data_IF_051951187071
#
_entry.id   IF_051951187071
#
_cell.length_a   1.000
_cell.length_b   1.000
_cell.length_c   1.000
_cell.angle_alpha   90.00
_cell.angle_beta   90.00
_cell.angle_gamma   90.00
#
_symmetry.space_group_name_H-M   'P 1'
#
loop_
_entity.id
_entity.type
_entity.pdbx_description
1 polymer ?
#
# COMPACT_ATOMS: atom_id res chain seq x y z
N UNK A 1 -8.49 13.54 -13.19
CA UNK A 1 -8.67 12.48 -13.45
C UNK A 1 -7.44 11.86 -13.17
N UNK A 2 -6.89 10.86 -12.90
CA UNK A 2 -6.12 9.91 -12.28
C UNK A 2 -6.17 8.57 -12.78
N UNK A 3 -5.14 8.09 -13.98
CA UNK A 3 -4.90 6.92 -14.31
C UNK A 3 -3.81 6.39 -14.28
N UNK A 4 -3.75 5.17 -13.48
CA UNK A 4 -2.90 4.38 -13.63
C UNK A 4 -2.37 3.63 -14.88
N UNK A 5 -1.19 3.23 -15.32
CA UNK A 5 -1.27 1.71 -16.27
C UNK A 5 -0.75 0.57 -15.49
N UNK A 6 -1.06 -0.54 -15.89
CA UNK A 6 -0.47 -1.62 -16.29
C UNK A 6 1.22 -1.78 -16.00
N UNK A 7 1.72 -2.24 -15.08
CA UNK A 7 3.09 -2.28 -15.17
C UNK A 7 3.47 -3.38 -16.19
N UNK A 8 4.60 -2.47 -16.76
CA UNK A 8 5.52 -3.02 -17.94
C UNK A 8 7.10 -2.89 -17.73
N UNK A 9 7.43 -4.41 -17.37
CA UNK A 9 8.84 -4.03 -17.17
C UNK A 9 10.45 -3.49 -18.46
N UNK A 10 9.38 -2.97 -19.61
CA UNK A 10 10.12 -2.37 -20.72
C UNK A 10 10.42 -1.20 -20.37
N UNK A 11 9.51 -0.45 -19.58
CA UNK A 11 9.29 1.45 -19.01
C UNK A 11 8.84 1.34 -17.68
N UNK A 12 8.47 0.54 -16.64
CA UNK A 12 9.07 0.83 -15.35
C UNK A 12 10.21 0.78 -14.64
N UNK A 13 10.32 1.59 -13.63
CA UNK A 13 12.10 1.62 -12.99
C UNK A 13 11.83 0.38 -12.02
N UNK A 14 12.82 0.21 -11.65
CA UNK A 14 13.25 -1.02 -10.85
C UNK A 14 12.30 -0.87 -9.64
N UNK A 15 11.41 -2.12 -9.23
CA UNK A 15 11.07 -1.82 -8.02
C UNK A 15 11.80 -2.94 -7.56
N UNK A 16 12.15 -2.85 -5.97
CA UNK A 16 12.79 -4.10 -4.95
C UNK A 16 11.61 -5.08 -5.07
N UNK A 17 10.95 -5.06 -4.96
CA UNK A 17 9.25 -5.78 -4.54
C UNK A 17 8.91 -5.68 -3.45
N UNK A 18 7.59 -6.32 -2.88
CA UNK A 18 6.49 -6.02 -1.97
C UNK A 18 7.13 -7.03 -0.95
N UNK A 19 8.13 -7.00 -0.12
CA UNK A 19 8.08 -7.68 1.19
C UNK A 19 8.80 -6.96 2.44
N UNK A 20 8.63 -7.44 3.70
CA UNK A 20 8.52 -6.57 4.72
C UNK A 20 7.60 -5.87 5.13
N UNK A 21 6.54 -6.12 4.30
CA UNK A 21 5.21 -5.31 4.18
C UNK A 21 5.66 -3.33 3.82
N UNK A 22 6.76 -3.50 3.30
CA UNK A 22 7.23 -2.09 3.05
C UNK A 22 6.41 -0.68 1.92
N UNK A 23 5.99 -1.37 0.78
CA UNK A 23 5.03 -1.27 -0.13
C UNK A 23 4.26 0.41 0.18
N UNK A 24 4.11 0.26 1.18
CA UNK A 24 3.62 1.51 1.86
C UNK A 24 4.22 2.61 1.94
N UNK A 25 4.99 2.66 2.57
CA UNK A 25 6.04 3.63 3.07
C UNK A 25 7.49 3.95 1.74
N UNK A 26 7.64 2.99 1.21
CA UNK A 26 8.64 2.90 0.60
C UNK A 26 8.08 3.29 -1.10
N UNK A 27 7.32 2.78 -1.45
CA UNK A 27 5.79 3.29 -2.86
C UNK A 27 5.54 4.48 -2.18
N UNK A 28 4.63 4.61 -1.81
CA UNK A 28 4.07 5.46 -1.20
C UNK A 28 4.55 6.97 -0.88
N UNK A 29 5.84 7.17 -0.40
CA UNK A 29 7.14 8.33 -0.33
C UNK A 29 7.26 8.58 -2.01
N UNK A 30 7.62 7.36 -2.72
CA UNK A 30 7.97 8.01 -4.26
C UNK A 30 6.33 8.31 -5.09
N UNK A 31 5.51 8.18 -4.53
CA UNK A 31 4.10 8.44 -5.40
C UNK A 31 3.99 9.81 -4.81
N UNK A 32 4.01 9.90 -3.42
CA UNK A 32 4.23 11.21 -2.97
C UNK A 32 4.84 12.74 -3.38
N UNK A 33 6.34 11.94 -3.54
CA UNK A 33 7.27 12.98 -3.76
C UNK A 33 7.19 12.97 -5.36
N UNK A 34 6.71 12.42 -6.08
CA UNK A 34 6.87 12.67 -7.58
C UNK A 34 5.36 13.29 -7.74
N UNK A 35 3.90 13.07 -7.05
CA UNK A 35 2.97 14.02 -6.89
C UNK A 35 2.94 15.60 -6.55
N UNK A 36 3.87 15.89 -5.57
CA UNK A 36 4.47 17.14 -4.98
C UNK A 36 5.22 17.47 -5.95
N UNK A 37 6.19 17.29 -6.92
CA UNK A 37 6.88 17.69 -7.81
C UNK A 37 6.65 17.88 -9.01
N UNK A 38 5.14 17.17 -9.32
CA UNK A 38 4.46 17.39 -10.24
C UNK A 38 3.15 18.67 -10.21
N UNK A 39 2.81 18.58 -8.97
CA UNK A 39 2.02 19.89 -8.68
C UNK A 39 3.06 21.26 -8.27
N UNK A 40 3.91 21.16 -8.14
CA UNK A 40 4.54 22.37 -8.03
C UNK A 40 4.93 22.76 -9.25
N UNK A 41 5.50 22.04 -10.41
CA UNK A 41 5.55 22.15 -11.73
C UNK A 41 3.92 22.96 -12.42
N UNK A 42 3.09 21.97 -12.10
CA UNK A 42 1.86 22.69 -12.31
C UNK A 42 1.39 24.32 -11.92
N UNK A 43 1.32 24.33 -10.77
CA UNK A 43 1.67 25.74 -9.93
C UNK A 43 2.42 26.71 -10.49
N UNK A 44 3.94 26.33 -10.64
CA UNK A 44 4.29 27.61 -11.53
C UNK A 44 4.07 28.17 -12.98
N UNK A 45 3.48 26.72 -13.46
CA UNK A 45 2.83 27.44 -14.83
C UNK A 45 1.97 28.20 -14.91
N UNK A 46 1.00 27.78 -14.02
CA UNK A 46 -0.36 28.84 -13.41
C UNK A 46 -0.53 30.06 -13.50
N UNK A 47 1.00 30.19 -11.99
CA UNK A 47 1.52 31.45 -12.04
C UNK A 47 1.86 32.28 -12.83
N UNK A 48 2.33 31.83 -13.93
CA UNK A 48 3.39 32.43 -15.38
C UNK A 48 1.70 32.64 -15.91
N UNK A 49 1.18 31.92 -15.96
CA UNK A 49 -0.11 32.24 -16.90
C UNK A 49 -1.47 33.38 -16.81
N UNK A 50 -1.64 33.16 -15.03
CA UNK A 50 -2.21 33.94 -14.32
C UNK A 50 -2.23 35.05 -14.27
N UNK A 51 -0.43 35.53 -14.50
CA UNK A 51 0.81 36.51 -14.26
C UNK A 51 0.06 36.82 -12.79
N UNK A 52 -0.01 35.70 -11.68
CA UNK A 52 -0.74 36.04 -10.49
C UNK A 52 0.93 35.50 -9.08
N UNK A 53 1.05 35.32 -8.23
CA UNK A 53 2.06 35.14 -7.03
C UNK A 53 0.92 33.74 -7.05
N UNK A 54 2.30 32.52 -7.12
CA UNK A 54 2.09 31.26 -6.26
C UNK A 54 1.45 30.70 -5.18
N UNK A 55 1.74 32.05 -4.47
CA UNK A 55 1.44 31.97 -3.30
C UNK A 55 -0.43 32.03 -3.00
N UNK A 56 -0.88 33.08 -3.97
CA UNK A 56 -2.47 33.33 -3.82
C UNK A 56 -3.26 31.82 -4.90
N UNK A 57 -2.75 30.84 -5.32
CA UNK A 57 -2.97 29.76 -6.54
C UNK A 57 -2.77 28.38 -5.17
N UNK A 58 -4.33 27.94 -5.87
CA UNK A 58 -4.41 26.68 -5.13
C UNK A 58 -5.28 25.41 -6.23
N UNK A 59 -4.57 24.29 -6.72
CA UNK A 59 -5.02 23.23 -7.22
C UNK A 59 -5.57 22.33 -6.45
N UNK A 60 -6.89 22.42 -6.75
CA UNK A 60 -8.24 21.42 -6.55
C UNK A 60 -9.26 21.09 -7.22
N UNK A 61 -9.95 19.84 -7.21
CA UNK A 61 -10.71 19.14 -8.06
C UNK A 61 -10.13 19.62 -9.52
N UNK A 62 -9.44 19.14 -9.78
CA UNK A 62 -8.86 19.81 -11.14
C UNK A 62 -8.29 21.03 -12.02
N UNK A 63 -9.24 22.48 -10.64
CA UNK A 63 -8.81 23.18 -11.40
C UNK A 63 -7.95 24.04 -10.58
N UNK A 64 -7.39 25.05 -11.13
CA UNK A 64 -6.57 25.98 -10.50
C UNK A 64 -7.74 27.58 -10.01
N UNK A 65 -7.61 27.41 -8.52
CA UNK A 65 -8.18 28.47 -7.73
C UNK A 65 -7.41 29.48 -6.81
N UNK A 66 -7.98 30.89 -6.74
CA UNK A 66 -7.39 31.66 -5.94
C UNK A 66 -7.81 30.83 -4.60
N UNK A 67 -6.53 31.03 -3.96
CA UNK A 67 -6.66 30.57 -2.12
C UNK A 67 -7.62 30.88 -1.19
N UNK A 68 -7.97 32.36 -1.40
CA UNK A 68 -8.29 33.38 -0.39
C UNK A 68 -9.64 33.52 -0.55
N UNK A 69 -10.40 33.59 -2.08
CA UNK A 69 -11.81 33.57 -2.14
C UNK A 69 -12.71 31.94 -2.77
N UNK A 70 -11.62 30.99 -3.29
CA UNK A 70 -11.59 29.58 -3.49
C UNK A 70 -12.87 29.48 -5.02
N UNK A 71 -12.06 30.74 -5.82
CA UNK A 71 -13.25 30.74 -7.34
C UNK A 71 -11.81 30.03 -8.07
N UNK A 72 -12.54 29.10 -8.96
CA UNK A 72 -11.90 28.85 -10.20
C UNK A 72 -11.31 29.82 -10.89
N UNK A 73 -10.26 29.76 -11.41
CA UNK A 73 -9.93 30.39 -12.46
C UNK A 73 -9.36 30.29 -13.49
N UNK A 74 -8.91 28.93 -13.91
CA UNK A 74 -8.70 27.68 -14.82
C UNK A 74 -9.02 26.37 -14.94
N UNK A 75 -9.43 25.94 -15.58
CA UNK A 75 -9.00 23.89 -16.00
C UNK A 75 -7.77 23.92 -15.59
N UNK A 76 -6.87 22.77 -15.52
CA UNK A 76 -5.98 22.13 -15.25
C UNK A 76 -5.69 21.55 -16.83
N UNK A 77 -7.15 21.18 -17.82
CA UNK A 77 -6.75 20.56 -19.47
C UNK A 77 -6.65 21.77 -20.19
N UNK A 78 -7.30 22.81 -19.51
CA UNK A 78 -6.91 24.50 -20.36
C UNK A 78 -6.03 24.70 -20.33
N UNK A 79 -5.26 24.84 -18.90
CA UNK A 79 -3.98 25.70 -18.45
C UNK A 79 -2.73 24.66 -19.39
N UNK A 80 -2.95 23.22 -19.16
CA UNK A 80 -1.88 22.30 -20.28
C UNK A 80 -1.76 22.53 -21.78
N UNK A 81 -3.17 22.97 -22.28
CA UNK A 81 -3.71 22.81 -23.79
C UNK A 81 -3.08 23.92 -24.34
N UNK A 82 -2.73 25.51 -23.37
CA UNK A 82 -2.02 26.29 -23.52
C UNK A 82 -0.82 26.03 -23.64
N UNK A 83 -0.01 25.40 -22.50
CA UNK A 83 1.49 25.20 -23.16
C UNK A 83 1.70 24.09 -23.87
N UNK A 84 1.14 22.95 -24.42
CA UNK A 84 0.87 22.01 -25.70
C UNK A 84 0.94 22.62 -26.94
N UNK A 85 -0.10 23.06 -26.91
CA UNK A 85 -0.78 23.41 -28.45
C UNK A 85 -0.76 25.20 -28.89
N UNK A 86 -0.56 25.68 -28.26
CA UNK A 86 -0.70 27.49 -28.17
C UNK A 86 0.60 28.15 -28.96
N UNK A 87 2.06 27.95 -28.22
CA UNK A 87 2.93 28.52 -28.85
C UNK A 87 3.99 27.32 -28.39
N UNK A 88 4.71 26.56 -29.79
CA UNK A 88 5.90 25.57 -29.48
C UNK A 88 7.03 26.31 -29.08
N UNK A 89 7.36 27.46 -29.20
CA UNK A 89 8.62 27.83 -28.12
C UNK A 89 7.95 27.77 -26.73
N UNK A 90 7.02 27.83 -26.27
CA UNK A 90 6.49 27.62 -25.05
C UNK A 90 5.92 25.94 -24.46
N UNK A 91 6.20 25.37 -25.83
CA UNK A 91 6.10 23.68 -25.05
C UNK A 91 6.84 23.52 -23.59
N UNK A 92 5.98 23.03 -22.53
CA UNK A 92 6.30 22.26 -21.62
C UNK A 92 5.19 21.04 -20.99
N UNK A 93 5.89 19.98 -20.75
CA UNK A 93 5.45 19.11 -20.48
C UNK A 93 5.83 18.87 -18.68
N UNK A 94 4.80 18.16 -18.21
CA UNK A 94 4.87 17.70 -16.96
C UNK A 94 5.45 16.95 -16.46
N UNK A 95 6.24 16.33 -16.19
CA UNK A 95 6.77 15.27 -16.05
C UNK A 95 7.56 14.89 -14.80
N UNK A 96 6.97 13.97 -13.63
CA UNK A 96 8.12 13.88 -12.30
C UNK A 96 8.02 12.98 -12.47
N UNK A 97 9.61 12.47 -11.87
CA UNK A 97 10.22 11.24 -11.29
C UNK A 97 11.01 11.24 -9.66
N UNK A 98 10.41 10.29 -8.76
CA UNK A 98 11.16 9.87 -8.10
C UNK A 98 11.27 8.86 -7.01
N UNK A 99 12.17 8.47 -6.37
CA UNK A 99 12.55 7.66 -5.55
C UNK A 99 11.84 7.43 -4.28
N UNK A 100 11.72 6.21 -3.45
CA UNK A 100 10.87 5.97 -1.78
C UNK A 100 11.76 5.25 -1.48
N UNK A 101 12.89 5.74 -0.56
CA UNK A 101 13.43 5.20 0.37
C UNK A 101 13.34 5.28 1.00
N UNK A 102 12.95 5.10 2.40
CA UNK A 102 12.78 5.23 3.97
C UNK A 102 13.96 4.83 4.62
N UNK A 103 14.72 5.55 5.34
CA UNK A 103 15.92 5.15 6.00
C UNK A 103 15.42 4.34 7.93
N UNK A 104 14.27 5.10 7.88
CA UNK A 104 13.46 4.30 8.70
C UNK A 104 12.58 3.28 8.54
N UNK A 105 12.60 2.15 9.19
CA UNK A 105 11.71 1.21 9.22
C UNK A 105 11.22 1.07 10.77
N UNK A 106 9.17 1.26 10.66
CA UNK A 106 9.11 1.62 12.21
C UNK A 106 8.64 -0.02 12.36
N UNK A 107 8.65 0.03 13.44
CA UNK A 107 8.74 -1.31 13.94
C UNK A 107 6.91 -1.60 14.05
N UNK A 108 6.86 -2.96 13.83
CA UNK A 108 5.12 -3.63 14.10
C UNK A 108 5.03 -4.24 15.43
N UNK A 109 3.99 -3.57 16.08
CA UNK A 109 3.63 -4.41 17.65
C UNK A 109 2.36 -5.33 17.29
N UNK A 110 2.54 -6.05 17.49
CA UNK A 110 1.51 -6.92 17.76
C UNK A 110 1.06 -8.45 19.08
N UNK A 111 -0.15 -8.49 19.53
CA UNK A 111 -0.38 -9.21 20.12
C UNK A 111 -1.28 -10.45 19.32
N UNK A 112 -1.37 -11.79 19.63
CA UNK A 112 -2.25 -12.66 19.27
C UNK A 112 -2.56 -13.54 20.22
N UNK A 113 -4.43 -14.01 20.69
CA UNK A 113 -4.78 -14.58 21.30
C UNK A 113 -5.28 -16.06 20.21
N UNK A 114 -4.61 -16.95 20.73
CA UNK A 114 -5.80 -18.11 20.73
C UNK A 114 -6.62 -18.88 21.64
N UNK A 115 -8.05 -19.44 20.84
CA UNK A 115 -8.64 -20.10 21.82
C UNK A 115 -9.18 -21.77 21.17
N UNK A 116 -8.19 -22.52 22.14
CA UNK A 116 -8.09 -24.08 21.33
C UNK A 116 -8.86 -25.12 22.17
N UNK A 117 -9.25 -25.99 21.56
CA UNK A 117 -9.72 -27.13 21.97
C UNK A 117 -8.97 -28.19 21.86
N UNK A 118 -8.45 -28.95 23.03
CA UNK A 118 -7.76 -30.33 22.99
C UNK A 118 -8.30 -31.52 23.36
N UNK A 119 -8.58 -32.78 22.53
CA UNK A 119 -9.12 -33.99 22.99
C UNK A 119 -7.48 -34.12 23.83
N UNK A 120 -7.67 -35.02 25.02
CA UNK A 120 -6.83 -34.99 26.09
C UNK A 120 -6.17 -36.72 25.52
N UNK A 121 -7.50 -37.56 24.66
CA UNK A 121 -7.37 -38.83 24.23
C UNK A 121 -6.34 -39.26 23.29
N UNK A 122 -6.60 -38.02 22.43
CA UNK A 122 -6.01 -38.38 21.19
C UNK A 122 -4.97 -37.38 21.06
N UNK A 123 -4.92 -36.70 21.46
CA UNK A 123 -3.88 -35.33 21.31
C UNK A 123 -4.49 -34.30 20.13
N UNK A 124 -5.58 -34.42 19.57
CA UNK A 124 -6.11 -33.62 18.23
C UNK A 124 -6.52 -32.31 19.17
N UNK A 125 -5.67 -31.26 18.40
CA UNK A 125 -6.08 -29.97 18.61
C UNK A 125 -6.81 -29.33 17.58
N UNK A 126 -8.23 -28.70 17.94
CA UNK A 126 -8.87 -27.54 17.57
C UNK A 126 -8.98 -26.04 17.97
N UNK A 127 -8.49 -25.43 16.96
CA UNK A 127 -8.63 -23.84 16.91
C UNK A 127 -9.83 -23.52 16.68
N UNK A 128 -10.20 -22.90 18.00
CA UNK A 128 -11.82 -22.51 17.89
C UNK A 128 -11.58 -21.03 17.57
N UNK A 129 -11.19 -20.00 17.72
CA UNK A 129 -10.99 -18.29 17.44
C UNK A 129 -9.72 -18.51 17.70
N UNK A 130 -9.50 -17.29 16.94
CA UNK A 130 -8.12 -16.32 16.93
C UNK A 130 -8.19 -15.05 17.26
N UNK A 131 -7.69 -14.09 17.99
CA UNK A 131 -7.58 -12.86 18.17
C UNK A 131 -6.32 -12.31 17.36
N UNK A 132 -6.18 -11.21 16.66
CA UNK A 132 -4.88 -10.44 16.24
C UNK A 132 -4.91 -8.91 16.54
N UNK A 133 -4.50 -8.84 17.47
CA UNK A 133 -4.30 -7.33 17.23
C UNK A 133 -3.18 -6.43 17.17
N UNK A 134 -3.05 -5.45 16.20
CA UNK A 134 -1.65 -5.29 15.54
C UNK A 134 -1.73 -3.39 15.51
N UNK A 135 -0.68 -3.23 15.70
CA UNK A 135 -0.30 -1.69 15.14
C UNK A 135 0.66 -1.22 14.27
N UNK A 136 -0.77 -1.11 13.23
CA UNK A 136 -0.29 -0.46 11.92
C UNK A 136 -0.26 0.95 11.42
N UNK A 137 -0.06 1.45 12.29
CA UNK A 137 -0.39 2.70 12.29
C UNK A 137 -1.97 2.91 11.73
N UNK A 138 -1.71 4.42 10.41
CA UNK A 138 -2.77 4.77 10.15
C UNK A 138 -3.11 4.30 9.05
N UNK A 139 -4.26 2.91 9.39
CA UNK A 139 -4.96 2.24 8.23
C UNK A 139 -5.08 2.77 6.97
N UNK A 140 -4.92 2.72 5.87
CA UNK A 140 -4.78 3.49 5.05
C UNK A 140 -6.42 2.75 3.76
N UNK A 141 -6.27 1.34 4.31
CA UNK A 141 -7.40 0.55 3.87
C UNK A 141 -7.41 -0.80 4.87
N UNK A 142 -8.40 -0.26 5.65
CA UNK A 142 -8.55 -1.22 6.73
C UNK A 142 -9.02 -2.88 6.26
N UNK A 143 -10.08 -3.15 5.71
CA UNK A 143 -10.59 -4.18 5.03
C UNK A 143 -9.22 -5.17 4.55
N UNK A 144 -8.19 -4.59 3.97
CA UNK A 144 -6.80 -5.38 3.50
C UNK A 144 -6.16 -5.41 4.56
N UNK A 145 -5.91 -4.34 5.72
CA UNK A 145 -5.57 -4.87 6.69
C UNK A 145 -5.87 -5.93 7.76
N UNK A 146 -7.27 -5.87 7.69
CA UNK A 146 -7.72 -7.24 8.63
C UNK A 146 -7.54 -8.72 7.60
N UNK A 147 -7.71 -8.13 5.97
CA UNK A 147 -7.43 -9.76 5.25
C UNK A 147 -6.44 -10.15 5.42
N UNK A 148 -5.10 -8.95 5.60
CA UNK A 148 -3.51 -9.70 6.21
C UNK A 148 -3.53 -10.10 7.54
N UNK A 149 -4.06 -10.01 8.81
CA UNK A 149 -4.26 -10.37 9.88
C UNK A 149 -4.82 -11.44 9.40
N UNK A 150 -5.90 -11.72 9.08
CA UNK A 150 -6.71 -13.28 8.88
C UNK A 150 -5.47 -13.99 8.37
N UNK A 151 -5.07 -14.07 6.87
CA UNK A 151 -4.32 -14.81 6.06
C UNK A 151 -3.12 -14.71 7.24
N UNK A 152 -2.43 -14.41 8.00
CA UNK A 152 -1.60 -14.66 8.38
C UNK A 152 -1.63 -15.78 9.96
N UNK A 153 -2.65 -15.59 10.42
CA UNK A 153 -3.08 -15.88 11.42
C UNK A 153 -3.32 -17.30 11.26
N UNK A 154 -4.36 -17.11 9.93
CA UNK A 154 -4.58 -18.73 9.38
C UNK A 154 -3.54 -19.55 8.85
N UNK A 155 -2.42 -18.93 8.21
CA UNK A 155 -1.05 -19.47 7.59
C UNK A 155 -0.09 -19.83 9.30
N UNK A 156 -0.22 -19.59 10.47
CA UNK A 156 0.45 -19.75 11.43
C UNK A 156 -0.84 -21.06 12.26
N UNK A 157 -1.72 -21.01 12.18
CA UNK A 157 -2.33 -21.99 12.26
C UNK A 157 -1.86 -23.50 11.67
N UNK A 158 -2.01 -23.86 10.10
CA UNK A 158 -1.34 -24.03 9.26
C UNK A 158 0.31 -24.73 9.72
N UNK A 159 1.18 -23.72 9.56
CA UNK A 159 2.09 -23.83 10.30
C UNK A 159 2.70 -25.08 11.94
N UNK A 160 1.56 -24.72 12.33
CA UNK A 160 1.57 -25.12 13.91
C UNK A 160 1.21 -26.58 14.50
N UNK A 161 -0.01 -26.91 13.06
CA UNK A 161 -0.92 -27.94 13.52
C UNK A 161 -0.59 -29.20 12.29
N UNK A 162 -0.72 -28.56 11.04
CA UNK A 162 -0.63 -29.60 9.87
C UNK A 162 0.57 -29.50 8.70
N UNK A 163 1.10 -28.16 8.74
CA UNK A 163 2.51 -28.12 8.25
C UNK A 163 3.49 -28.85 8.66
N UNK A 164 4.25 -29.55 7.76
CA UNK A 164 5.59 -30.26 8.43
C UNK A 164 6.39 -30.57 6.99
N UNK A 165 7.25 -30.18 6.82
CA UNK A 165 8.34 -30.05 5.43
C UNK A 165 9.33 -31.87 6.04
N UNK A 166 9.05 -32.92 5.77
CA UNK A 166 9.93 -33.93 5.85
C UNK A 166 11.10 -34.06 4.50
N UNK A 167 12.25 -33.96 5.12
CA UNK A 167 13.44 -34.09 4.85
C UNK A 167 14.49 -35.30 5.04
N UNK A 168 14.80 -36.01 3.65
CA UNK A 168 15.82 -37.10 4.48
C UNK A 168 16.66 -36.95 3.26
N UNK A 169 17.98 -36.55 4.09
CA UNK A 169 19.07 -36.71 2.49
C UNK A 169 18.87 -35.45 2.16
N UNK A 170 18.57 -34.49 2.22
CA UNK A 170 18.37 -33.03 1.23
C UNK A 170 17.46 -33.81 0.39
N UNK A 171 16.68 -34.63 0.36
CA UNK A 171 15.53 -34.72 -0.66
C UNK A 171 14.27 -34.47 0.15
N UNK A 172 13.41 -33.55 0.07
CA UNK A 172 11.78 -33.63 0.10
C UNK A 172 11.12 -34.31 0.10
N UNK A 173 10.28 -35.14 1.20
CA UNK A 173 9.70 -36.32 1.11
C UNK A 173 8.06 -36.26 0.36
N UNK A 174 7.63 -34.51 0.98
CA UNK A 174 6.37 -34.75 1.15
C UNK A 174 6.46 -33.25 -0.09
N UNK A 175 6.92 -33.23 -1.01
CA UNK A 175 6.61 -32.14 -2.21
C UNK A 175 5.20 -31.19 -2.23
N UNK A 176 4.11 -32.09 -2.34
CA UNK A 176 2.51 -31.94 -2.88
C UNK A 176 1.51 -31.61 -1.90
N UNK A 177 0.79 -31.27 -2.02
CA UNK A 177 -0.18 -30.36 -0.96
C UNK A 177 -1.15 -31.34 -1.06
N UNK A 178 -0.64 -32.80 -0.92
CA UNK A 178 -1.25 -34.06 -0.53
C UNK A 178 -1.25 -34.54 0.83
N UNK A 179 0.26 -34.24 1.34
CA UNK A 179 1.14 -34.69 2.08
C UNK A 179 1.48 -33.34 3.06
N UNK A 180 1.60 -32.34 2.16
CA UNK A 180 2.31 -30.97 3.05
C UNK A 180 0.72 -30.37 2.80
N UNK A 181 0.32 -30.83 3.84
CA UNK A 181 -0.84 -30.01 4.36
C UNK A 181 -1.61 -28.33 4.91
N UNK A 182 -1.42 -27.44 3.27
CA UNK A 182 -2.02 -26.14 4.15
C UNK A 182 -3.05 -26.12 4.57
N UNK A 183 -3.68 -25.20 5.49
CA UNK A 183 -4.94 -25.13 6.34
C UNK A 183 -6.01 -24.35 4.85
N UNK A 184 -7.28 -25.23 4.60
CA UNK A 184 -8.16 -24.93 3.79
C UNK A 184 -9.43 -24.16 4.36
N UNK A 185 -10.49 -23.39 3.65
CA UNK A 185 -11.28 -22.82 4.55
C UNK A 185 -11.96 -23.12 5.47
N UNK A 186 -12.02 -24.46 5.34
CA UNK A 186 -13.03 -25.15 6.44
C UNK A 186 -11.74 -25.13 7.77
N UNK A 187 -10.71 -25.43 7.79
CA UNK A 187 -9.81 -25.42 8.71
C UNK A 187 -9.64 -24.15 9.41
N UNK A 188 -10.13 -23.21 8.64
CA UNK A 188 -9.97 -22.22 9.20
C UNK A 188 -10.84 -21.73 11.16
N UNK A 189 -9.92 -20.82 11.31
CA UNK A 189 -10.95 -20.57 12.69
C UNK A 189 -11.76 -19.06 12.18
N UNK A 190 -12.42 -19.20 13.45
CA UNK A 190 -13.45 -17.97 13.60
C UNK A 190 -11.94 -16.82 13.92
N UNK A 191 -11.83 -15.44 13.31
CA UNK A 191 -10.52 -15.34 13.58
C UNK A 191 -11.42 -13.63 13.48
N UNK A 192 -10.64 -12.52 14.57
CA UNK A 192 -11.35 -11.39 14.82
C UNK A 192 -10.16 -10.45 14.76
N UNK A 193 -9.90 -9.50 13.96
CA UNK A 193 -9.15 -8.25 13.72
C UNK A 193 -9.02 -7.31 14.19
N UNK A 194 -7.80 -6.64 15.49
CA UNK A 194 -8.11 -5.43 16.07
C UNK A 194 -6.66 -4.54 15.33
N UNK A 195 -7.30 -3.30 14.88
CA UNK A 195 -6.42 -2.92 13.72
C UNK A 195 -6.00 -1.72 15.48
N UNK A 196 -4.98 -1.23 15.58
CA UNK A 196 -4.31 -0.35 16.50
C UNK A 196 -3.75 0.70 15.80
N UNK A 197 -4.36 1.83 16.03
CA UNK A 197 -3.56 3.39 14.89
C UNK A 197 -3.13 3.82 16.17
N UNK A 198 -1.17 3.64 16.73
CA UNK A 198 -0.50 4.78 16.87
C UNK A 198 -0.19 5.95 16.42
N UNK A 199 -0.36 7.03 17.03
CA UNK A 199 0.31 7.99 16.31
C UNK A 199 2.07 8.18 16.38
N UNK A 200 2.71 7.44 16.36
CA UNK A 200 3.97 7.74 16.23
C UNK A 200 4.70 9.15 15.58
N UNK A 201 5.71 9.40 15.74
CA UNK A 201 6.46 10.72 15.44
C UNK A 201 6.81 10.78 14.22
#
# INVERSE_FOLDING_TARGET
WISVSDTDTAIAPLDGGTHGSRQTYCGGTAVLKAATEARESIMKLAAEYLERSQEGLTLTGGNIADVDTGESLVGLGDLMRHYQVGDFSRCHEVIAHASGVTEDQPPVFGATFAEVEVDVETGQVRVIKMVGAFDVGKAINPAQCEGQISGGLTMGVGYALTEGLVIEDGKVLNPGYRDYKIPRAIDAPEVVSVLVESIEP
#
